data_IF_728957987466
#
_entry.id   IF_728957987466
#
_cell.length_a   1.000
_cell.length_b   1.000
_cell.length_c   1.000
_cell.angle_alpha   90.00
_cell.angle_beta   90.00
_cell.angle_gamma   90.00
#
_symmetry.space_group_name_H-M   'P 1'
#
loop_
_entity.id
_entity.type
_entity.pdbx_description
1 polymer ?
#
# COMPACT_ATOMS: atom_id res chain seq x y z
N UNK A 1 -6.69 -8.65 -13.30
CA UNK A 1 -7.00 -9.42 -12.58
C UNK A 1 -7.14 -10.91 -12.88
N UNK A 2 -7.45 -11.47 -13.90
CA UNK A 2 -7.33 -12.61 -14.46
C UNK A 2 -5.73 -13.55 -14.77
N UNK A 3 -4.63 -12.26 -15.04
CA UNK A 3 -3.12 -12.94 -15.13
C UNK A 3 -2.69 -13.24 -13.93
N UNK A 4 -2.91 -12.44 -12.91
CA UNK A 4 -2.33 -12.65 -11.49
C UNK A 4 -2.69 -13.92 -11.53
N UNK A 5 -4.11 -14.92 -11.28
CA UNK A 5 -4.00 -16.32 -11.29
C UNK A 5 -3.42 -17.25 -12.34
N UNK A 6 -2.97 -16.93 -13.15
CA UNK A 6 -1.65 -17.60 -14.10
C UNK A 6 -0.89 -17.67 -13.21
N UNK A 7 -0.08 -16.01 -12.74
CA UNK A 7 0.91 -16.68 -11.90
C UNK A 7 0.95 -17.00 -10.45
N UNK A 8 -0.28 -17.39 -9.91
CA UNK A 8 -0.74 -18.09 -8.55
C UNK A 8 -0.46 -19.73 -9.10
N UNK A 9 -0.60 -19.99 -10.11
CA UNK A 9 -0.73 -21.47 -10.78
C UNK A 9 0.51 -21.82 -10.98
N UNK A 10 1.12 -20.93 -11.69
CA UNK A 10 2.73 -20.98 -11.77
C UNK A 10 3.70 -21.48 -10.52
N UNK A 11 3.73 -20.11 -9.59
CA UNK A 11 3.95 -20.42 -8.60
C UNK A 11 3.69 -21.71 -7.53
N UNK A 12 2.43 -22.14 -8.08
CA UNK A 12 1.69 -23.34 -6.97
C UNK A 12 2.46 -24.62 -7.58
N UNK A 13 2.80 -24.69 -8.82
CA UNK A 13 3.36 -25.98 -9.38
C UNK A 13 4.85 -25.86 -9.52
N UNK A 14 5.63 -24.58 -8.36
CA UNK A 14 6.75 -24.74 -8.45
C UNK A 14 7.10 -24.19 -10.17
N UNK A 15 6.32 -23.86 -11.01
CA UNK A 15 6.89 -24.21 -12.49
C UNK A 15 7.31 -22.18 -12.21
N UNK A 16 8.61 -22.36 -13.32
CA UNK A 16 9.11 -20.52 -13.55
C UNK A 16 8.16 -20.17 -14.87
N UNK A 17 8.01 -19.12 -15.07
CA UNK A 17 7.32 -18.45 -16.39
C UNK A 17 8.22 -18.17 -17.37
N UNK A 18 7.99 -18.51 -18.62
CA UNK A 18 9.27 -18.15 -19.54
C UNK A 18 8.52 -16.34 -19.95
N UNK A 19 7.84 -15.84 -19.95
CA UNK A 19 7.49 -14.81 -19.72
C UNK A 19 8.69 -13.90 -19.04
N UNK A 20 9.51 -13.10 -19.84
CA UNK A 20 10.32 -11.91 -19.19
C UNK A 20 9.65 -10.31 -19.62
N UNK A 21 9.03 -9.77 -18.69
CA UNK A 21 8.80 -8.35 -19.27
C UNK A 21 10.24 -7.57 -19.49
N UNK A 22 10.31 -7.00 -20.40
CA UNK A 22 11.65 -5.80 -20.13
C UNK A 22 10.40 -4.59 -19.91
N UNK A 23 10.87 -4.62 -19.11
CA UNK A 23 11.05 -3.13 -18.79
C UNK A 23 11.28 -1.85 -19.29
N UNK A 24 10.98 -1.90 -20.64
CA UNK A 24 11.15 -0.12 -21.42
C UNK A 24 11.20 0.93 -20.91
N UNK A 25 12.24 1.42 -20.56
CA UNK A 25 12.63 2.97 -19.80
C UNK A 25 12.18 4.14 -21.34
N UNK A 26 11.18 3.75 -21.32
CA UNK A 26 9.89 4.97 -22.05
C UNK A 26 10.03 6.12 -21.14
N UNK A 27 9.77 7.64 -22.02
CA UNK A 27 9.59 8.53 -21.09
C UNK A 27 8.03 8.64 -20.89
N UNK A 28 8.08 8.52 -19.67
CA UNK A 28 6.68 7.79 -19.17
C UNK A 28 5.85 9.41 -20.10
N UNK A 29 4.64 8.74 -20.29
CA UNK A 29 3.78 10.17 -20.34
C UNK A 29 3.15 10.50 -19.42
N UNK A 30 3.45 11.89 -19.02
CA UNK A 30 3.03 12.19 -17.65
C UNK A 30 1.74 12.00 -17.63
N UNK A 31 1.32 10.97 -17.10
CA UNK A 31 -0.15 10.90 -16.49
C UNK A 31 -0.51 12.12 -15.05
N UNK A 32 -1.51 12.82 -15.49
CA UNK A 32 -2.19 13.90 -15.23
C UNK A 32 -2.62 13.24 -13.42
N UNK A 33 -2.15 13.83 -12.51
CA UNK A 33 -2.33 13.13 -10.90
C UNK A 33 -3.69 12.43 -10.67
N UNK A 34 -4.62 12.88 -11.12
CA UNK A 34 -5.97 12.45 -11.60
C UNK A 34 -5.88 10.80 -12.29
N UNK A 35 -5.65 10.97 -12.94
CA UNK A 35 -5.66 9.52 -14.16
C UNK A 35 -4.47 8.83 -13.44
N UNK A 36 -3.34 8.99 -12.78
CA UNK A 36 -2.58 8.27 -12.14
C UNK A 36 -3.40 7.43 -10.38
N UNK A 37 -3.67 8.23 -10.53
CA UNK A 37 -4.64 8.30 -9.11
C UNK A 37 -6.20 7.12 -9.44
N UNK A 38 -6.46 7.24 -10.67
CA UNK A 38 -7.87 6.51 -11.03
C UNK A 38 -6.99 4.55 -11.63
N UNK A 39 -5.64 4.96 -11.94
CA UNK A 39 -5.29 3.77 -12.28
C UNK A 39 -4.82 2.59 -11.15
N UNK A 40 -4.06 3.69 -9.91
CA UNK A 40 -4.27 2.87 -8.90
C UNK A 40 -5.30 2.54 -7.96
N UNK A 41 -6.27 3.33 -7.98
CA UNK A 41 -8.05 2.38 -7.38
C UNK A 41 -8.34 1.43 -7.65
N UNK A 42 -7.93 1.13 -9.24
CA UNK A 42 -8.18 -0.18 -10.10
C UNK A 42 -7.34 -1.23 -9.56
N UNK A 43 -6.14 -0.82 -9.55
CA UNK A 43 -5.32 -2.12 -9.27
C UNK A 43 -5.32 -2.62 -7.64
N UNK A 44 -5.88 -1.30 -6.81
CA UNK A 44 -6.15 -1.19 -5.04
C UNK A 44 -7.51 -2.66 -5.48
N UNK A 45 -8.76 -1.87 -6.02
CA UNK A 45 -10.02 -3.01 -5.83
C UNK A 45 -9.73 -4.45 -6.71
N UNK A 46 -9.01 -4.67 -7.74
CA UNK A 46 -8.43 -5.85 -8.21
C UNK A 46 -7.47 -6.80 -6.91
N UNK A 47 -6.88 -5.84 -6.44
CA UNK A 47 -5.89 -6.68 -5.49
C UNK A 47 -6.98 -7.55 -4.20
N UNK A 48 -7.71 -6.75 -3.85
CA UNK A 48 -8.78 -6.52 -2.73
C UNK A 48 -9.80 -8.13 -3.32
N UNK A 49 -10.02 -7.87 -4.56
CA UNK A 49 -11.32 -9.45 -4.74
C UNK A 49 -9.96 -10.42 -5.04
N UNK A 50 -8.69 -10.23 -5.23
CA UNK A 50 -8.04 -11.34 -5.38
C UNK A 50 -7.59 -11.90 -3.84
N UNK A 51 -7.31 -11.15 -2.38
CA UNK A 51 -7.26 -11.48 -1.24
C UNK A 51 -8.07 -12.69 -0.53
N UNK A 52 -9.70 -12.44 -1.20
CA UNK A 52 -10.77 -13.06 -1.04
C UNK A 52 -10.52 -14.73 -1.82
N UNK A 53 -9.60 -14.76 -2.66
CA UNK A 53 -9.26 -15.98 -3.12
C UNK A 53 -8.92 -17.05 -2.90
N UNK A 54 -9.53 -18.49 -2.72
CA UNK A 54 -8.66 -19.53 -2.03
C UNK A 54 -7.23 -19.77 -2.50
N UNK A 55 -6.86 -19.45 -3.96
CA UNK A 55 -5.06 -19.64 -3.95
C UNK A 55 -4.44 -18.81 -3.64
N UNK A 56 -4.99 -17.44 -3.05
CA UNK A 56 -3.77 -16.79 -2.35
C UNK A 56 -3.85 -17.43 -1.26
N UNK A 57 -4.70 -17.85 -0.44
CA UNK A 57 -4.60 -18.62 1.15
C UNK A 57 -3.69 -19.74 1.37
N UNK A 58 -4.06 -20.37 -0.22
CA UNK A 58 -2.61 -21.48 -0.33
C UNK A 58 -1.44 -21.24 -0.71
N UNK A 59 -1.61 -20.13 -1.51
CA UNK A 59 -0.07 -19.50 -1.83
C UNK A 59 0.65 -19.03 -0.53
N UNK A 60 0.26 -18.04 0.13
CA UNK A 60 0.44 -17.29 1.80
C UNK A 60 1.25 -18.79 2.49
N UNK A 61 0.47 -20.06 2.53
CA UNK A 61 0.97 -20.87 3.45
C UNK A 61 2.37 -21.74 2.82
N UNK A 62 2.17 -21.68 1.69
CA UNK A 62 3.54 -21.78 0.86
C UNK A 62 4.90 -21.37 0.73
N UNK A 63 4.78 -20.00 0.36
CA UNK A 63 5.54 -18.89 0.30
C UNK A 63 6.36 -19.10 1.91
N UNK A 64 7.83 -18.85 0.76
CA UNK A 64 8.70 -18.59 2.40
C UNK A 64 9.10 -17.23 2.40
N UNK A 65 9.67 -16.80 3.37
CA UNK A 65 10.24 -15.11 3.82
C UNK A 65 10.53 -14.57 2.50
N UNK A 66 11.36 -14.85 2.38
CA UNK A 66 11.50 -13.70 1.34
C UNK A 66 10.91 -13.33 0.10
N UNK A 67 10.03 -14.68 -0.68
CA UNK A 67 9.42 -14.21 -1.22
C UNK A 67 8.08 -13.56 -0.61
N UNK A 68 7.86 -13.91 0.39
CA UNK A 68 6.41 -13.06 1.20
C UNK A 68 6.95 -11.22 1.37
N UNK A 69 8.04 -11.30 1.78
CA UNK A 69 8.36 -9.68 1.27
C UNK A 69 8.07 -9.07 0.34
N UNK A 70 8.83 -9.71 -1.04
CA UNK A 70 8.53 -9.62 -2.18
C UNK A 70 6.72 -9.34 -2.54
N UNK A 71 5.96 -10.29 -2.01
CA UNK A 71 4.71 -10.38 -2.14
C UNK A 71 3.89 -9.11 -1.55
N UNK A 72 4.58 -8.97 -0.39
CA UNK A 72 3.97 -7.75 0.27
C UNK A 72 3.72 -6.56 -0.35
N UNK A 73 4.92 -6.00 -1.49
CA UNK A 73 5.02 -4.89 -2.09
C UNK A 73 4.08 -5.40 -3.06
N UNK A 74 3.83 -6.43 -3.84
CA UNK A 74 2.95 -6.37 -4.65
C UNK A 74 1.48 -6.89 -4.89
N UNK A 75 1.34 -6.96 -3.45
CA UNK A 75 0.01 -7.26 -3.16
C UNK A 75 -0.94 -6.60 -2.44
N UNK A 76 -2.31 -6.36 -1.31
CA UNK A 76 -2.71 -5.72 -0.51
C UNK A 76 -2.44 -5.13 0.03
N UNK A 77 -1.07 -6.05 0.69
CA UNK A 77 -0.44 -5.40 1.72
C UNK A 77 0.33 -4.00 1.95
N UNK A 78 0.55 -3.71 0.86
CA UNK A 78 1.77 -2.24 0.37
C UNK A 78 0.40 -1.00 0.73
N UNK A 79 -0.92 -1.80 -0.21
CA UNK A 79 -1.84 -0.52 -0.28
C UNK A 79 -2.71 -0.41 1.65
N UNK A 80 -3.05 -1.68 2.19
CA UNK A 80 -3.29 -1.19 3.47
C UNK A 80 -2.29 -0.34 4.08
N UNK A 81 -0.87 -0.53 3.93
CA UNK A 81 0.45 -0.07 4.67
C UNK A 81 -0.13 2.03 4.51
N UNK A 82 -0.27 1.93 3.11
CA UNK A 82 -0.34 3.69 2.50
C UNK A 82 -1.66 3.85 3.34
N UNK A 83 -2.56 3.02 3.27
CA UNK A 83 -3.76 3.81 3.83
C UNK A 83 -3.65 3.82 5.12
N UNK A 84 -2.99 3.66 6.28
CA UNK A 84 -2.51 3.87 7.30
C UNK A 84 -1.81 5.10 7.82
N UNK A 85 -0.84 5.34 7.13
CA UNK A 85 -0.09 6.45 6.23
C UNK A 85 -0.57 7.22 6.38
N UNK A 86 -1.69 7.55 4.85
CA UNK A 86 -2.86 8.69 4.92
C UNK A 86 -3.88 8.77 6.04
N UNK A 87 -4.30 7.82 6.89
CA UNK A 87 -5.40 7.91 8.14
C UNK A 87 -4.62 8.52 9.11
N UNK A 88 -3.47 8.59 9.36
CA UNK A 88 -2.83 9.24 10.21
C UNK A 88 -2.15 10.68 10.05
N UNK A 89 -1.56 10.73 8.97
CA UNK A 89 -1.51 11.74 8.82
C UNK A 89 -2.71 12.43 8.21
N UNK A 90 -3.77 12.25 8.30
CA UNK A 90 -5.29 13.08 8.03
C UNK A 90 -5.37 13.56 9.80
N UNK A 91 -5.46 12.55 11.11
CA UNK A 91 -5.57 12.99 12.03
C UNK A 91 -4.88 13.87 12.77
N UNK A 92 -3.05 13.59 12.20
CA UNK A 92 -2.25 14.50 12.46
C UNK A 92 -2.94 16.32 12.17
N UNK A 93 -3.43 16.43 11.05
CA UNK A 93 -3.72 17.62 10.60
C UNK A 93 -5.04 18.49 11.10
N UNK A 94 -6.26 17.55 11.46
CA UNK A 94 -7.10 17.45 11.54
C UNK A 94 -6.76 18.23 13.86
N UNK A 95 -6.27 17.20 14.50
CA UNK A 95 -5.57 17.73 15.90
C UNK A 95 -4.33 19.17 15.80
N UNK A 96 -4.04 19.04 15.12
CA UNK A 96 -3.26 20.02 14.72
C UNK A 96 -4.34 21.69 14.93
N UNK A 97 -4.48 21.07 13.75
CA UNK A 97 -6.15 22.21 13.22
C UNK A 97 -7.04 22.56 14.77
N UNK A 98 -7.53 21.60 15.39
CA UNK A 98 -8.26 21.82 16.61
C UNK A 98 -7.26 22.19 17.50
N UNK A 99 -5.84 22.14 17.66
CA UNK A 99 -5.37 23.07 18.73
C UNK A 99 -4.94 24.12 18.31
N UNK A 100 -5.06 24.53 16.84
CA UNK A 100 -4.91 26.07 16.48
C UNK A 100 -6.29 26.84 16.97
N UNK A 101 -7.49 26.61 16.87
CA UNK A 101 -8.48 26.93 16.81
C UNK A 101 -9.14 27.07 18.42
N UNK A 102 -8.41 26.14 19.14
CA UNK A 102 -8.35 26.14 20.72
C UNK A 102 -7.31 27.70 21.12
N UNK A 103 -6.57 27.50 20.59
CA UNK A 103 -5.01 28.85 20.95
C UNK A 103 -4.31 28.34 21.53
N UNK A 104 -4.17 27.09 21.49
CA UNK A 104 -3.47 26.63 22.54
C UNK A 104 -2.14 26.44 21.44
N UNK A 105 -1.25 26.84 22.12
CA UNK A 105 0.61 26.65 21.38
C UNK A 105 0.85 25.28 22.15
N UNK A 106 2.03 25.11 20.78
CA UNK A 106 2.25 23.38 21.24
C UNK A 106 3.57 23.84 22.44
N UNK A 107 3.99 24.64 22.73
CA UNK A 107 4.65 25.23 23.91
C UNK A 107 4.02 24.82 25.19
N UNK A 108 2.33 24.77 25.83
CA UNK A 108 1.31 24.64 25.99
C UNK A 108 1.70 22.96 26.23
N UNK A 109 1.41 22.49 25.51
CA UNK A 109 1.61 20.76 25.27
C UNK A 109 2.75 20.42 25.91
N UNK A 110 3.96 20.96 25.89
CA UNK A 110 4.78 20.35 26.51
C UNK A 110 5.35 20.30 27.53
N UNK A 111 4.27 21.48 28.62
CA UNK A 111 3.90 21.19 30.07
C UNK A 111 3.78 20.05 30.29
N UNK A 112 2.91 20.06 29.64
CA UNK A 112 1.94 18.07 29.74
C UNK A 112 2.36 16.95 29.25
N UNK A 113 3.86 16.92 28.96
CA UNK A 113 4.46 15.62 28.62
C UNK A 113 3.84 15.02 27.63
N UNK A 114 2.98 16.09 26.57
CA UNK A 114 2.38 15.47 25.67
C UNK A 114 3.73 14.83 23.99
N UNK A 115 3.48 13.80 23.68
CA UNK A 115 4.29 12.94 22.25
C UNK A 115 4.01 13.91 20.99
N UNK A 116 3.09 14.80 21.23
CA UNK A 116 3.41 15.58 19.95
C UNK A 116 3.70 17.56 19.94
N UNK A 117 4.35 17.29 21.56
CA UNK A 117 5.25 18.46 21.95
C UNK A 117 6.79 18.08 21.43
N UNK A 118 6.65 18.31 20.26
CA UNK A 118 8.40 17.95 19.77
C UNK A 118 9.00 19.33 19.25
N UNK A 119 10.36 19.27 20.38
CA UNK A 119 11.21 20.44 20.87
C UNK A 119 10.54 21.71 20.27
#
# INVERSE_FOLDING_TARGET
SEDIFAGYNVRMREERSPHTDVLEFEKGREATFNAASGFFAKIAGGSISVLRSRDNHVLCERIGILHGLSFYFASIGFYISNLLVDITTYLYVIIFICFTLASISLGDLKQLDSALGTE
#
